data_IF_197754945145
#
_entry.id   IF_197754945145
#
_cell.length_a   1.000
_cell.length_b   1.000
_cell.length_c   1.000
_cell.angle_alpha   90.00
_cell.angle_beta   90.00
_cell.angle_gamma   90.00
#
_symmetry.space_group_name_H-M   'P 1'
#
loop_
_entity.id
_entity.type
_entity.pdbx_description
1 polymer ?
#
# COMPACT_ATOMS: atom_id res chain seq x y z
N UNK A 1 30.81 8.37 -11.80
CA UNK A 1 30.35 7.97 -10.33
C UNK A 1 28.67 8.69 -10.30
N UNK A 2 27.78 7.77 -10.19
CA UNK A 2 25.88 7.80 -10.06
C UNK A 2 25.75 7.86 -8.69
N UNK A 3 25.42 9.26 -8.13
CA UNK A 3 24.60 9.31 -7.02
C UNK A 3 23.70 8.10 -6.77
N UNK A 4 24.00 7.19 -5.67
CA UNK A 4 23.24 5.70 -5.57
C UNK A 4 22.06 6.02 -5.25
N UNK A 5 21.68 7.07 -5.23
CA UNK A 5 20.19 7.46 -5.07
C UNK A 5 19.22 8.09 -5.68
N UNK A 6 19.05 7.33 -6.89
CA UNK A 6 17.64 7.97 -7.35
C UNK A 6 16.70 7.87 -6.20
N UNK A 7 15.92 8.91 -6.86
CA UNK A 7 14.73 9.31 -5.87
C UNK A 7 13.61 8.31 -5.97
N UNK A 8 13.62 7.26 -5.14
CA UNK A 8 12.94 6.04 -4.75
C UNK A 8 11.38 6.59 -5.49
N UNK A 9 10.75 6.15 -6.51
CA UNK A 9 9.44 6.11 -6.90
C UNK A 9 8.33 5.45 -5.51
N UNK A 10 7.19 6.68 -4.98
CA UNK A 10 6.00 5.94 -4.44
C UNK A 10 6.16 4.35 -4.33
N UNK A 11 5.42 3.94 -5.06
CA UNK A 11 5.49 2.17 -5.32
C UNK A 11 6.27 1.63 -4.72
N UNK A 12 7.58 1.97 -5.03
CA UNK A 12 9.00 1.34 -4.52
C UNK A 12 9.39 1.67 -3.01
N UNK A 13 9.18 2.75 -2.70
CA UNK A 13 9.00 2.37 -1.43
C UNK A 13 8.14 2.33 -0.62
N UNK A 14 6.52 1.97 -0.75
CA UNK A 14 5.48 1.45 -0.39
C UNK A 14 5.99 -0.41 -0.58
N UNK A 15 6.64 -0.97 -1.40
CA UNK A 15 7.04 -2.40 -1.38
C UNK A 15 7.77 -2.29 -0.40
N UNK A 16 8.94 -1.60 0.04
CA UNK A 16 9.90 -1.33 0.61
C UNK A 16 9.47 -1.67 2.32
N UNK A 17 8.23 -0.45 2.34
CA UNK A 17 7.80 -0.51 3.74
C UNK A 17 6.61 -1.61 4.07
N UNK A 18 5.78 -2.34 2.88
CA UNK A 18 4.70 -3.13 3.33
C UNK A 18 4.45 -4.49 1.93
N UNK A 19 5.70 -4.84 1.35
CA UNK A 19 5.48 -5.42 0.56
C UNK A 19 4.47 -5.41 -1.06
N UNK A 20 4.42 -6.21 -1.78
CA UNK A 20 3.22 -6.01 -2.99
C UNK A 20 2.18 -5.32 -2.99
N UNK A 21 1.17 -5.48 -1.79
CA UNK A 21 -0.20 -5.46 -1.60
C UNK A 21 0.28 -3.81 -1.23
N UNK A 22 0.96 -2.97 -0.50
CA UNK A 22 1.60 -1.68 -0.46
C UNK A 22 1.56 -1.28 -1.79
N UNK A 23 2.99 -1.39 -2.62
CA UNK A 23 3.04 -1.17 -3.82
C UNK A 23 1.56 -1.02 -4.83
N UNK A 24 0.81 -2.16 -4.89
CA UNK A 24 -0.64 -2.28 -5.44
C UNK A 24 -1.03 -0.96 -5.18
N UNK A 25 -1.27 -0.72 -3.75
CA UNK A 25 -2.09 0.12 -2.95
C UNK A 25 -2.12 1.76 -4.03
N UNK A 26 -0.77 1.57 -4.05
CA UNK A 26 -0.08 3.25 -3.99
C UNK A 26 -0.85 3.40 -5.62
N UNK A 27 0.13 2.56 -6.79
CA UNK A 27 -0.62 2.30 -7.72
C UNK A 27 -1.85 2.74 -7.93
N UNK A 28 -2.70 1.92 -7.41
CA UNK A 28 -4.15 2.04 -7.40
C UNK A 28 -4.55 3.74 -7.28
N UNK A 29 -3.93 4.29 -5.96
CA UNK A 29 -4.46 5.72 -5.71
C UNK A 29 -3.97 6.89 -6.96
N UNK A 30 -2.71 6.53 -7.63
CA UNK A 30 -1.91 7.14 -8.80
C UNK A 30 -3.07 7.25 -10.00
N UNK A 31 -3.37 5.83 -10.04
CA UNK A 31 -4.45 5.97 -10.97
C UNK A 31 -5.71 6.31 -10.86
N UNK A 32 -6.65 6.31 -9.46
CA UNK A 32 -7.20 7.54 -9.05
C UNK A 32 -7.11 8.47 -9.14
N UNK A 33 -5.95 9.34 -8.86
CA UNK A 33 -5.52 10.99 -8.68
C UNK A 33 -5.66 11.10 -10.66
N UNK A 34 -5.26 10.58 -11.50
CA UNK A 34 -5.04 10.18 -12.91
C UNK A 34 -6.61 10.02 -13.36
N UNK A 35 -7.93 9.86 -12.50
CA UNK A 35 -8.65 9.46 -13.21
C UNK A 35 -8.75 8.45 -14.25
N UNK A 36 -8.00 7.27 -14.04
CA UNK A 36 -7.99 6.42 -14.70
C UNK A 36 -8.61 5.12 -13.91
N UNK A 37 -8.55 4.94 -12.93
CA UNK A 37 -9.41 3.92 -11.70
C UNK A 37 -10.10 4.95 -10.73
N UNK A 38 -11.80 4.16 -10.92
CA UNK A 38 -12.62 4.26 -9.96
C UNK A 38 -13.08 3.53 -9.25
N UNK A 39 -13.95 3.05 -8.34
CA UNK A 39 -14.76 2.05 -7.58
C UNK A 39 -15.68 1.63 -8.13
N UNK A 40 -15.61 0.27 -8.64
CA UNK A 40 -16.33 -0.64 -9.44
C UNK A 40 -17.94 -1.15 -8.33
N UNK A 41 -17.93 -2.48 -8.56
CA UNK A 41 -18.97 -2.61 -7.60
C UNK A 41 -18.23 -3.26 -5.99
N UNK A 42 -19.37 -2.87 -5.11
CA UNK A 42 -19.08 -2.78 -4.01
C UNK A 42 -17.20 -4.01 -3.80
N UNK A 43 -15.89 -3.23 -3.16
CA UNK A 43 -14.76 -3.76 -2.77
C UNK A 43 -14.20 -3.90 -3.80
N UNK A 44 -14.18 -3.40 -5.44
CA UNK A 44 -13.59 -3.56 -6.58
C UNK A 44 -13.36 -2.28 -7.20
N UNK A 45 -11.93 -2.44 -7.94
CA UNK A 45 -11.43 -1.14 -8.71
C UNK A 45 -11.91 -1.67 -10.18
N UNK A 46 -12.43 -0.44 -11.11
CA UNK A 46 -12.42 -1.06 -12.48
C UNK A 46 -11.64 0.51 -13.25
N UNK A 47 -11.27 -0.03 -14.19
CA UNK A 47 -10.42 0.99 -14.99
C UNK A 47 -11.25 1.68 -15.76
N UNK A 48 -11.32 3.15 -15.87
CA UNK A 48 -11.74 4.53 -16.65
C UNK A 48 -11.01 4.22 -18.01
N UNK A 49 -12.11 3.84 -19.13
CA UNK A 49 -11.39 4.14 -20.71
C UNK A 49 -10.60 5.51 -20.71
N UNK A 50 -9.57 5.44 -20.81
CA UNK A 50 -8.58 6.19 -21.23
C UNK A 50 -8.71 7.26 -23.03
N UNK A 51 -8.97 8.12 -22.48
CA UNK A 51 -8.51 8.77 -24.32
C UNK A 51 -7.89 9.10 -24.76
N UNK A 52 -7.49 8.88 -25.72
CA UNK A 52 -5.77 8.51 -26.38
C UNK A 52 -4.78 9.78 -26.27
N UNK A 53 -5.15 11.07 -25.92
CA UNK A 53 -4.49 11.95 -26.25
C UNK A 53 -3.96 12.23 -24.67
N UNK A 54 -4.16 11.31 -23.18
CA UNK A 54 -4.13 11.23 -22.59
C UNK A 54 -2.64 10.60 -21.98
N UNK A 55 -2.05 9.92 -22.76
CA UNK A 55 -1.42 8.51 -23.25
C UNK A 55 0.04 8.68 -22.07
N UNK A 56 0.49 9.39 -21.32
CA UNK A 56 1.80 9.14 -20.61
C UNK A 56 1.35 8.45 -19.00
N UNK A 57 1.71 7.01 -18.71
CA UNK A 57 1.40 6.53 -17.60
C UNK A 57 2.66 6.55 -17.11
N UNK A 58 2.94 7.36 -16.08
CA UNK A 58 4.13 7.34 -15.38
C UNK A 58 5.65 6.53 -15.44
N UNK A 59 4.96 5.26 -15.23
CA UNK A 59 5.67 3.95 -15.33
C UNK A 59 5.07 2.34 -15.61
N UNK A 60 5.86 1.76 -16.08
CA UNK A 60 5.80 0.56 -16.52
C UNK A 60 4.56 -0.35 -15.46
N UNK A 61 5.13 -0.29 -14.41
CA UNK A 61 3.89 -0.53 -13.21
C UNK A 61 2.63 -0.30 -13.13
N UNK A 62 2.69 0.77 -13.03
CA UNK A 62 0.84 1.52 -13.50
C UNK A 62 0.37 0.55 -14.79
N UNK A 63 1.03 0.46 -15.60
CA UNK A 63 0.23 0.15 -16.84
C UNK A 63 0.24 -0.80 -16.79
N UNK A 64 0.44 -1.52 -16.24
CA UNK A 64 0.45 -3.51 -15.75
C UNK A 64 -1.26 -3.43 -14.84
N UNK A 65 -1.07 -2.72 -14.00
CA UNK A 65 -2.19 -3.06 -13.20
C UNK A 65 -3.51 -2.36 -14.06
N UNK A 66 -3.31 -1.07 -15.09
CA UNK A 66 -4.48 -0.44 -15.42
C UNK A 66 -4.91 -1.85 -16.80
N UNK A 67 -3.72 -2.15 -17.41
CA UNK A 67 -4.46 -3.41 -18.39
C UNK A 67 -5.00 -4.39 -17.35
N UNK A 68 -4.57 -4.92 -16.15
CA UNK A 68 -5.34 -6.24 -15.66
C UNK A 68 -7.32 -5.47 -14.90
N UNK A 69 -6.84 -4.60 -15.01
CA UNK A 69 -8.38 -3.59 -15.06
C UNK A 69 -9.29 -3.25 -15.73
N UNK A 70 -8.66 -3.18 -17.34
CA UNK A 70 -9.90 -3.29 -18.74
C UNK A 70 -10.47 -4.52 -18.98
N UNK A 71 -9.95 -5.25 -18.53
CA UNK A 71 -11.06 -6.74 -18.29
C UNK A 71 -12.06 -6.58 -17.75
N UNK A 72 -11.78 -6.80 -16.55
CA UNK A 72 -12.74 -6.77 -15.93
C UNK A 72 -12.55 -5.69 -14.29
N UNK A 73 -13.92 -5.43 -13.84
CA UNK A 73 -13.18 -5.00 -12.09
C UNK A 73 -12.95 -5.79 -10.94
N UNK A 74 -11.93 -5.78 -10.62
CA UNK A 74 -11.42 -6.73 -9.66
C UNK A 74 -10.82 -6.37 -8.24
N UNK A 75 -11.21 -6.63 -7.20
CA UNK A 75 -10.95 -6.53 -6.28
C UNK A 75 -9.03 -6.68 -5.46
N UNK A 76 -8.63 -6.19 -5.00
CA UNK A 76 -7.54 -5.20 -4.57
C UNK A 76 -6.25 -6.44 -4.38
N UNK A 77 -6.89 -7.74 -3.63
CA UNK A 77 -6.41 -8.92 -3.10
C UNK A 77 -6.38 -9.77 -4.48
N UNK A 78 -7.05 -9.85 -5.39
CA UNK A 78 -7.08 -10.34 -7.14
C UNK A 78 -5.91 -9.59 -7.49
N UNK A 79 -5.80 -8.26 -7.74
CA UNK A 79 -5.20 -7.50 -8.38
C UNK A 79 -3.82 -8.16 -8.47
N UNK A 80 -3.22 -7.71 -6.62
CA UNK A 80 -1.83 -8.37 -5.98
C UNK A 80 -1.40 -9.56 -6.65
N UNK A 81 -2.43 -10.54 -7.36
CA UNK A 81 -2.47 -12.16 -7.63
C UNK A 81 -2.25 -12.15 -8.94
N UNK A 82 -2.80 -11.17 -9.81
CA UNK A 82 -2.44 -10.97 -11.40
C UNK A 82 -1.30 -11.41 -12.04
N UNK A 83 -1.07 -12.31 -12.68
CA UNK A 83 -0.03 -12.82 -13.43
C UNK A 83 0.64 -11.71 -13.97
N UNK A 84 0.51 -10.46 -14.21
CA UNK A 84 1.17 -9.10 -15.14
C UNK A 84 1.26 -8.40 -13.70
N UNK A 85 0.97 -8.48 -12.77
CA UNK A 85 1.03 -7.71 -11.63
C UNK A 85 2.13 -8.28 -10.84
N UNK A 86 1.91 -9.36 -10.69
CA UNK A 86 3.21 -10.50 -9.60
C UNK A 86 4.54 -10.03 -10.81
N UNK A 87 4.57 -10.28 -12.38
CA UNK A 87 5.53 -9.54 -13.16
C UNK A 87 6.20 -7.97 -12.56
N UNK A 88 5.39 -7.64 -12.92
CA UNK A 88 5.87 -6.42 -12.45
C UNK A 88 6.57 -6.08 -11.14
N UNK A 89 6.01 -6.40 -10.13
CA UNK A 89 6.65 -6.91 -8.70
C UNK A 89 7.65 -7.07 -8.88
N UNK A 90 8.19 -7.82 -9.86
CA UNK A 90 9.24 -8.87 -9.46
C UNK A 90 10.20 -7.88 -10.31
N UNK A 91 9.81 -7.28 -11.26
CA UNK A 91 10.73 -6.11 -12.35
C UNK A 91 10.99 -5.20 -10.89
N UNK A 92 9.80 -4.61 -10.64
CA UNK A 92 10.49 -3.32 -9.33
C UNK A 92 11.43 -3.43 -8.49
N UNK A 93 11.42 -5.11 -8.52
CA UNK A 93 12.69 -5.81 -7.21
C UNK A 93 13.59 -5.90 -7.75
N UNK A 94 14.05 -6.06 -8.89
CA UNK A 94 15.83 -6.45 -9.70
C UNK A 94 16.40 -4.97 -9.11
N UNK A 95 15.75 -4.00 -9.33
CA UNK A 95 16.83 -2.47 -9.08
C UNK A 95 17.19 -2.19 -7.96
N UNK A 96 15.93 -2.63 -7.01
CA UNK A 96 15.71 -3.12 -5.52
C UNK A 96 17.39 -3.62 -5.01
N UNK A 97 17.02 -4.59 -5.57
CA UNK A 97 18.27 -5.71 -5.02
C UNK A 97 19.37 -5.46 -5.34
N UNK A 98 19.84 -4.57 -6.85
CA UNK A 98 20.67 -4.18 -6.88
C UNK A 98 21.47 -3.24 -6.27
N UNK A 99 20.17 -2.00 -5.52
CA UNK A 99 20.64 -1.33 -4.75
C UNK A 99 20.85 -1.51 -3.11
N UNK A 100 21.06 -2.93 -3.13
CA UNK A 100 21.01 -3.27 -1.63
C UNK A 100 20.25 -3.06 -0.76
N UNK A 101 18.69 -2.68 -1.39
CA UNK A 101 17.48 -2.49 -0.53
C UNK A 101 16.86 -3.27 0.06
N UNK A 102 17.03 -4.92 -1.43
CA UNK A 102 16.26 -6.29 -0.83
C UNK A 102 17.30 -7.38 -0.18
N UNK A 103 16.72 -8.17 0.60
CA UNK A 103 17.87 -9.35 0.66
C UNK A 103 17.11 -10.49 -0.07
N UNK A 104 17.87 -11.39 -0.59
CA UNK A 104 18.10 -12.59 -1.02
C UNK A 104 18.10 -13.25 -0.04
N UNK A 105 17.58 -14.64 -0.50
CA UNK A 105 16.19 -15.43 -1.29
C UNK A 105 14.69 -14.53 -0.97
N UNK A 106 14.56 -13.98 0.02
CA UNK A 106 13.26 -13.97 0.84
C UNK A 106 12.88 -12.60 0.15
N UNK A 107 13.44 -11.85 -0.42
CA UNK A 107 13.61 -10.38 -1.48
C UNK A 107 12.64 -9.54 -0.13
N UNK A 108 13.25 -9.67 1.14
CA UNK A 108 12.78 -9.03 2.39
C UNK A 108 13.73 -7.55 2.21
N UNK A 109 12.87 -6.44 3.05
CA UNK A 109 13.96 -5.02 3.27
C UNK A 109 15.17 -5.52 4.16
N UNK A 110 16.14 -4.99 3.53
CA UNK A 110 17.54 -4.57 4.68
C UNK A 110 17.15 -3.81 5.53
N UNK A 111 18.27 -3.80 6.52
CA UNK A 111 18.27 -2.44 7.38
C UNK A 111 18.67 -0.96 6.43
N UNK A 112 19.36 -1.01 5.27
CA UNK A 112 19.66 0.35 4.74
C UNK A 112 18.04 0.69 4.36
N UNK A 113 17.07 -0.53 3.35
CA UNK A 113 15.85 0.05 3.57
C UNK A 113 14.94 0.33 4.23
N UNK A 114 14.91 0.06 5.46
CA UNK A 114 14.08 0.70 6.99
C UNK A 114 15.15 1.85 6.81
N UNK A 115 15.82 2.25 7.03
CA UNK A 115 16.63 3.09 7.32
C UNK A 115 16.38 4.67 6.58
N UNK A 116 16.38 3.95 5.07
CA UNK A 116 15.82 4.82 4.20
C UNK A 116 14.36 4.90 4.42
N UNK A 117 13.58 4.61 4.45
CA UNK A 117 11.86 4.63 4.43
C UNK A 117 11.83 5.63 5.74
N UNK A 118 12.50 5.23 6.65
CA UNK A 118 12.55 5.97 8.23
C UNK A 118 12.97 7.47 8.11
N UNK A 119 13.69 7.72 7.17
CA UNK A 119 14.52 8.89 6.92
C UNK A 119 13.70 10.19 6.31
N UNK A 120 13.04 9.18 5.21
CA UNK A 120 11.68 9.46 4.62
C UNK A 120 10.54 10.53 5.36
N UNK A 121 10.46 9.31 6.34
CA UNK A 121 9.25 9.12 7.36
C UNK A 121 9.67 10.52 8.08
N UNK A 122 10.79 10.64 8.50
CA UNK A 122 11.13 11.70 9.26
C UNK A 122 10.84 12.83 8.60
N UNK A 123 11.53 13.25 7.06
CA UNK A 123 10.79 14.66 6.32
C UNK A 123 9.55 14.58 5.68
N UNK A 124 9.02 13.48 5.60
CA UNK A 124 7.77 13.46 5.22
C UNK A 124 6.54 13.38 6.13
N UNK A 125 6.18 13.98 7.33
CA UNK A 125 4.91 14.12 8.09
C UNK A 125 3.50 13.84 7.11
N UNK A 126 3.00 12.85 8.02
CA UNK A 126 1.48 12.68 7.43
C UNK A 126 0.96 13.68 7.78
N UNK A 127 0.43 14.51 6.24
CA UNK A 127 -0.39 15.45 6.10
C UNK A 127 -1.76 15.61 7.09
N UNK A 128 -2.14 16.61 7.75
CA UNK A 128 -3.06 16.79 8.51
C UNK A 128 -4.37 17.22 7.73
N UNK A 129 -3.72 18.12 6.66
CA UNK A 129 -5.36 18.33 5.95
C UNK A 129 -4.44 17.79 4.44
N UNK A 130 -6.33 17.98 3.39
CA UNK A 130 -6.05 17.36 1.93
C UNK A 130 -5.81 18.04 0.84
N UNK A 131 -6.17 19.33 1.16
CA UNK A 131 -5.41 20.64 0.27
C UNK A 131 -4.60 21.31 0.10
N UNK A 132 -4.49 21.68 -0.84
CA UNK A 132 -2.66 22.09 -1.18
C UNK A 132 -1.66 20.93 -1.72
N UNK A 133 -2.00 19.83 -1.48
CA UNK A 133 -0.96 18.51 -1.96
C UNK A 133 -1.05 18.56 -3.26
N UNK A 134 0.02 18.44 -3.68
CA UNK A 134 0.56 17.67 -5.12
C UNK A 134 -0.10 16.25 -5.02
N UNK A 135 -0.52 15.65 -6.14
CA UNK A 135 -0.56 13.92 -6.11
C UNK A 135 0.77 13.42 -6.32
N UNK A 136 1.94 13.79 -6.29
CA UNK A 136 3.06 13.27 -6.24
C UNK A 136 2.86 13.12 -4.30
N UNK A 137 2.71 14.24 -3.64
CA UNK A 137 2.75 14.27 -2.30
C UNK A 137 1.66 13.47 -1.66
N UNK A 138 0.92 13.23 -2.06
CA UNK A 138 -0.63 12.41 -1.70
C UNK A 138 0.01 11.06 -2.08
N UNK A 139 0.67 10.48 -3.12
CA UNK A 139 1.57 9.32 -3.38
C UNK A 139 2.50 8.99 -1.95
N UNK A 140 3.71 10.06 -2.47
CA UNK A 140 4.38 9.62 -1.29
C UNK A 140 4.00 9.30 0.28
N UNK A 141 2.77 10.48 0.85
CA UNK A 141 2.38 10.10 2.13
C UNK A 141 1.78 9.08 1.89
N UNK A 142 0.73 8.16 0.94
CA UNK A 142 0.41 6.59 0.90
C UNK A 142 1.45 5.88 1.00
N UNK A 143 2.50 6.09 0.58
CA UNK A 143 3.59 5.30 0.31
C UNK A 143 4.12 4.91 1.51
N UNK A 144 4.39 6.00 2.48
CA UNK A 144 4.86 5.95 3.82
C UNK A 144 4.33 5.62 4.65
N UNK A 145 2.96 6.31 5.04
CA UNK A 145 1.95 5.82 6.12
C UNK A 145 0.68 4.80 5.26
N UNK A 146 1.42 4.36 4.83
CA UNK A 146 -0.34 3.45 4.51
C UNK A 146 -1.57 3.55 4.30
N UNK A 147 -1.87 3.09 5.82
CA UNK A 147 -3.81 2.87 6.11
C UNK A 147 -3.89 4.44 6.26
N UNK A 148 -3.09 5.49 7.10
CA UNK A 148 -3.19 6.44 8.01
C UNK A 148 -3.73 7.53 7.05
N UNK A 149 -2.38 7.47 5.64
CA UNK A 149 -2.82 8.54 4.87
C UNK A 149 -3.66 8.17 3.66
N UNK A 150 -4.23 7.21 3.52
CA UNK A 150 -5.58 6.74 2.51
C UNK A 150 -6.73 7.07 3.31
N UNK A 151 -6.68 7.29 4.64
CA UNK A 151 -8.02 7.54 5.71
C UNK A 151 -7.94 8.93 5.59
N UNK A 152 -6.98 9.74 5.46
CA UNK A 152 -6.30 11.37 5.62
C UNK A 152 -6.88 11.78 4.20
N UNK A 153 -6.92 11.46 3.22
CA UNK A 153 -6.38 11.93 1.80
C UNK A 153 -7.37 10.88 0.70
N UNK A 154 -7.29 10.08 0.90
CA UNK A 154 -8.79 9.37 -0.03
C UNK A 154 -9.87 8.63 0.28
N UNK A 155 -10.19 8.94 1.29
CA UNK A 155 -11.03 7.82 2.21
C UNK A 155 -12.14 7.12 1.23
N UNK A 156 -13.11 8.12 0.81
CA UNK A 156 -14.47 7.49 0.00
C UNK A 156 -13.65 6.74 -1.25
N UNK A 157 -12.82 6.79 -1.73
CA UNK A 157 -11.91 5.54 -2.68
C UNK A 157 -11.74 4.20 -1.87
N UNK A 158 -10.58 4.59 -0.96
CA UNK A 158 -10.22 3.35 -0.23
C UNK A 158 -11.18 2.91 0.45
N UNK A 159 -12.64 3.27 0.98
CA UNK A 159 -13.69 2.58 1.50
C UNK A 159 -14.31 1.69 0.81
N UNK A 160 -14.34 2.25 -0.65
CA UNK A 160 -15.70 1.93 -2.02
C UNK A 160 -14.80 0.59 -2.48
N UNK A 161 -13.34 0.66 -2.33
CA UNK A 161 -12.55 -0.28 -3.28
C UNK A 161 -11.83 -1.25 -2.48
N UNK A 162 -12.58 -1.23 -1.16
CA UNK A 162 -11.95 -2.42 -0.38
C UNK A 162 -10.40 -2.34 0.46
N UNK A 163 -9.39 -1.17 0.07
CA UNK A 163 -8.24 -0.63 0.15
C UNK A 163 -8.25 -0.84 1.86
N UNK A 164 -9.26 -0.12 2.56
CA UNK A 164 -9.50 0.24 4.21
C UNK A 164 -10.65 -0.92 4.50
N UNK A 165 -10.61 -1.56 5.42
CA UNK A 165 -11.60 -2.59 6.01
C UNK A 165 -12.87 -1.56 6.42
N UNK A 166 -13.78 -1.59 5.92
CA UNK A 166 -15.41 -1.30 6.39
C UNK A 166 -15.17 -1.02 8.18
N UNK A 167 -15.25 -0.30 8.67
CA UNK A 167 -15.84 -0.04 9.49
C UNK A 167 -17.39 -0.93 9.72
N UNK A 168 -17.69 -2.30 9.88
CA UNK A 168 -18.57 -2.76 10.50
C UNK A 168 -19.02 -2.13 12.29
N UNK A 169 -20.15 -1.64 11.42
CA UNK A 169 -20.88 -0.72 13.16
C UNK A 169 -21.20 -1.93 14.01
N UNK A 170 -20.36 -3.07 14.73
CA UNK A 170 -20.31 -3.76 15.49
C UNK A 170 -20.67 -2.81 16.58
N UNK A 171 -22.21 -3.61 16.75
CA UNK A 171 -22.75 -2.92 18.50
C UNK A 171 -22.04 -3.53 19.35
N UNK A 172 -21.44 -3.07 20.04
CA UNK A 172 -20.43 -3.13 21.39
C UNK A 172 -19.85 -4.41 22.19
N UNK A 173 -19.44 -5.17 21.38
CA UNK A 173 -18.72 -6.45 22.09
C UNK A 173 -17.33 -7.10 21.19
N UNK A 174 -16.16 -6.92 21.81
CA UNK A 174 -15.23 -6.85 21.35
C UNK A 174 -14.80 -7.89 20.54
N UNK A 175 -13.75 -7.79 19.10
CA UNK A 175 -12.49 -8.46 18.61
C UNK A 175 -11.72 -7.50 18.09
N UNK A 176 -10.88 -7.16 18.42
CA UNK A 176 -9.73 -5.93 17.51
C UNK A 176 -9.38 -6.72 16.63
N UNK A 177 -9.29 -6.30 14.90
CA UNK A 177 -8.18 -6.93 13.98
C UNK A 177 -6.79 -7.11 14.39
N UNK A 178 -6.54 -8.34 14.80
CA UNK A 178 -5.12 -8.92 14.70
C UNK A 178 -4.39 -8.52 13.36
N UNK A 179 -3.88 -7.14 13.43
CA UNK A 179 -2.23 -7.70 12.56
C UNK A 179 -1.26 -7.48 13.70
N UNK A 180 -0.98 -8.42 14.22
CA UNK A 180 -0.38 -8.58 15.22
C UNK A 180 0.89 -9.42 14.47
N UNK A 181 2.45 -8.95 14.58
CA UNK A 181 3.24 -9.96 14.10
C UNK A 181 3.55 -11.14 15.48
N UNK A 182 4.02 -12.53 14.99
CA UNK A 182 3.74 -13.92 15.47
C UNK A 182 5.20 -13.60 16.58
N UNK A 183 4.37 -14.20 17.48
CA UNK A 183 5.14 -15.02 18.54
C UNK A 183 5.53 -14.19 20.24
N UNK A 184 4.40 -14.59 20.77
CA UNK A 184 5.00 -15.10 22.15
C UNK A 184 3.62 -15.30 22.89
N UNK A 185 3.08 -16.46 23.08
CA UNK A 185 2.01 -17.15 24.09
C UNK A 185 2.41 -15.97 25.60
N UNK A 186 1.18 -15.63 25.64
CA UNK A 186 0.73 -15.53 27.15
C UNK A 186 -0.12 -16.15 27.60
N UNK A 187 0.42 -17.67 28.55
CA UNK A 187 -0.16 -18.54 29.48
C UNK A 187 0.19 -17.38 30.84
N UNK A 188 -1.12 -16.88 31.12
CA UNK A 188 -1.07 -15.79 32.33
C UNK A 188 -2.02 -17.18 33.07
N UNK A 189 -1.72 -17.97 34.01
CA UNK A 189 -2.18 -18.54 35.06
C UNK A 189 -2.23 -17.76 36.17
N UNK A 190 -3.48 -17.04 36.66
CA UNK A 190 -3.57 -16.34 37.62
C UNK A 190 -4.82 -17.23 38.14
N UNK A 191 -4.03 -18.14 39.55
CA UNK A 191 -4.67 -18.30 40.24
C UNK A 191 -4.08 -17.60 41.57
N UNK A 192 -5.02 -16.88 42.43
CA UNK A 192 -4.80 -16.58 43.42
C UNK A 192 -5.94 -16.48 44.34
N UNK A 193 -7.09 -16.58 45.54
CA UNK A 193 -7.22 -16.16 46.52
C UNK A 193 -8.66 -16.09 46.78
N UNK A 194 -8.99 -17.23 47.99
CA UNK A 194 -10.02 -16.47 48.74
C UNK A 194 -11.36 -16.25 49.14
N UNK A 195 -11.63 -17.57 50.18
CA UNK A 195 -12.20 -17.26 51.52
C UNK A 195 -13.81 -17.16 51.23
N UNK A 196 -14.29 -18.41 52.46
CA UNK A 196 -16.07 -17.90 53.73
C UNK A 196 -16.37 -19.18 53.15
N UNK A 197 -16.99 -19.92 54.07
CA UNK A 197 -17.50 -19.95 55.66
C UNK A 197 -16.98 -21.27 56.52
#
# INVERSE_FOLDING_TARGET
>A
MSDGTAALAPHEIALLRGGPRAAVTVALVALHLRRLAEPGRPGTVRAVPRDAATAELTSSFEDLIYGALLDRPLRPRRIVRHPDVRLAVALVRVPLAEAGLLRWPFLGPTRAARREVAALRARHRLPVRRHGLTDHDKLLAVALHGEAALKALVPRFAYRTGLLPRVEVTDVRGTGPSWGYGGAASFCGGGDGGGSD
#
